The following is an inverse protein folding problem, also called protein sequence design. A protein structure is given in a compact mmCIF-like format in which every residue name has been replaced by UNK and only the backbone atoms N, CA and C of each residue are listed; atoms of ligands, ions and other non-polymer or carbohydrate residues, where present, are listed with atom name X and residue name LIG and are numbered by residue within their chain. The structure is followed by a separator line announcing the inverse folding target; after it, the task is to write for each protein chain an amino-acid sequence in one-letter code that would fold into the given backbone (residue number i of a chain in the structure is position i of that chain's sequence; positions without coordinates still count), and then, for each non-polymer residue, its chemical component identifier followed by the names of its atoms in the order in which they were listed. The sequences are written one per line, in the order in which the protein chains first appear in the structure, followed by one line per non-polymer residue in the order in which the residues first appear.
data_IF_913986730276
#
_entry.id   IF_913986730276
#
_cell.length_a   1.000
_cell.length_b   1.000
_cell.length_c   1.000
_cell.angle_alpha   90.00
_cell.angle_beta   90.00
_cell.angle_gamma   90.00
#
_symmetry.space_group_name_H-M   'P 1'
#
loop_
_entity.id
_entity.type
_entity.pdbx_description
1 polymer ?
#
# COMPACT_ATOMS: atom_id res chain seq x y z
N UNK A 1 -10.88 -4.28 53.27
CA UNK A 1 -9.24 -3.91 53.00
C UNK A 1 -8.97 -4.49 51.79
N UNK A 2 -9.04 -5.93 51.71
CA UNK A 2 -8.39 -6.28 50.25
C UNK A 2 -8.93 -5.66 49.02
N UNK A 3 -10.35 -5.29 48.69
CA UNK A 3 -10.95 -4.80 47.68
C UNK A 3 -10.06 -3.39 47.03
N UNK A 4 -9.93 -2.52 48.12
CA UNK A 4 -9.13 -1.39 48.09
C UNK A 4 -7.89 -1.67 47.55
N UNK A 5 -6.97 -2.63 47.82
CA UNK A 5 -5.74 -2.99 47.79
C UNK A 5 -5.65 -3.46 45.95
N UNK A 6 -6.74 -4.18 46.03
CA UNK A 6 -6.77 -4.99 44.33
C UNK A 6 -7.47 -3.78 43.83
N UNK A 7 -8.17 -2.80 43.63
CA UNK A 7 -8.72 -1.78 42.59
C UNK A 7 -7.29 -0.96 42.88
N UNK A 8 -6.58 -0.33 43.85
CA UNK A 8 -5.20 0.26 43.29
C UNK A 8 -4.23 -0.19 42.90
N UNK A 9 -3.93 -0.89 42.93
CA UNK A 9 -3.34 -2.40 42.13
C UNK A 9 -3.71 -2.19 40.61
N UNK A 10 -4.91 -2.69 40.51
CA UNK A 10 -5.27 -2.49 38.86
C UNK A 10 -5.17 -0.90 38.76
N UNK A 11 -5.54 -0.09 39.16
CA UNK A 11 -5.28 1.61 38.81
C UNK A 11 -3.74 1.98 38.57
N UNK A 12 -3.15 1.08 39.36
CA UNK A 12 -1.57 1.78 39.07
C UNK A 12 -1.18 0.90 38.14
N UNK A 13 -1.26 -0.72 37.82
CA UNK A 13 -1.03 -1.07 36.56
C UNK A 13 -1.64 -1.09 35.15
N UNK A 14 -2.85 0.21 35.33
CA UNK A 14 -3.69 0.96 33.81
C UNK A 14 -2.77 1.46 33.52
N UNK A 15 -1.78 2.83 35.04
CA UNK A 15 -1.47 4.09 34.44
C UNK A 15 0.23 3.71 34.00
N UNK A 16 0.78 2.30 34.54
CA UNK A 16 2.16 1.86 34.28
C UNK A 16 2.22 1.85 32.85
N UNK A 17 1.13 0.80 32.53
CA UNK A 17 0.47 0.67 30.85
C UNK A 17 0.26 2.05 30.37
N UNK A 18 -0.53 2.87 30.26
CA UNK A 18 -0.93 3.73 29.72
C UNK A 18 0.34 4.48 29.17
N UNK A 19 1.28 4.71 30.77
CA UNK A 19 2.47 5.51 30.64
C UNK A 19 3.66 5.16 30.03
N UNK A 20 3.72 3.93 29.49
CA UNK A 20 4.87 2.60 28.79
C UNK A 20 4.15 3.05 27.11
N UNK A 21 2.99 2.97 27.06
CA UNK A 21 2.41 3.21 25.46
C UNK A 21 2.74 4.57 25.04
N UNK A 22 2.18 5.94 25.89
CA UNK A 22 2.64 7.08 25.47
C UNK A 22 4.45 7.28 25.34
N UNK A 23 5.30 6.90 26.10
CA UNK A 23 6.38 6.89 25.85
C UNK A 23 6.68 6.05 24.29
N UNK A 24 6.29 5.15 24.00
CA UNK A 24 6.85 4.76 23.11
C UNK A 24 5.81 5.01 21.68
N UNK A 25 5.05 5.84 21.93
CA UNK A 25 4.73 6.47 21.04
C UNK A 25 5.10 8.25 20.73
N UNK A 26 5.83 8.59 21.92
CA UNK A 26 6.30 9.91 22.28
C UNK A 26 7.37 9.75 21.39
N UNK A 27 8.66 8.55 21.25
CA UNK A 27 10.08 8.15 21.23
C UNK A 27 9.80 7.63 19.72
N UNK A 28 8.53 7.29 18.96
CA UNK A 28 8.66 6.89 17.58
C UNK A 28 8.45 8.48 17.17
N UNK A 29 7.97 9.53 17.62
CA UNK A 29 7.56 10.78 17.26
C UNK A 29 8.70 11.29 17.38
N UNK A 30 9.45 11.26 18.36
CA UNK A 30 10.80 12.13 18.56
C UNK A 30 11.86 11.79 17.82
N UNK A 31 11.93 10.44 17.40
CA UNK A 31 12.67 9.91 16.29
C UNK A 31 12.65 9.72 15.06
N UNK A 32 11.57 10.50 14.52
CA UNK A 32 11.38 10.66 13.05
C UNK A 32 11.31 12.16 13.04
N UNK A 33 11.05 13.02 14.18
CA UNK A 33 11.23 14.27 13.83
C UNK A 33 12.67 14.71 14.16
N UNK A 34 13.49 13.83 14.59
CA UNK A 34 15.01 13.76 14.31
C UNK A 34 15.87 13.73 13.03
N UNK A 35 14.79 12.77 12.91
CA UNK A 35 15.44 12.01 11.33
C UNK A 35 14.69 13.32 10.23
N UNK A 36 13.79 13.59 10.27
CA UNK A 36 13.45 14.62 9.58
C UNK A 36 13.99 16.03 9.45
N UNK A 37 14.51 16.44 10.99
CA UNK A 37 15.44 17.75 11.15
C UNK A 37 16.96 17.38 10.54
N UNK A 38 17.32 16.74 11.03
CA UNK A 38 19.15 16.29 10.53
C UNK A 38 18.96 15.64 9.00
N UNK A 39 18.16 15.22 8.52
CA UNK A 39 18.62 14.66 7.08
C UNK A 39 17.77 16.02 6.60
N UNK A 40 18.61 16.70 5.33
CA UNK A 40 18.39 17.70 4.68
C UNK A 40 17.92 17.58 3.41
N UNK A 41 17.45 18.13 2.65
CA UNK A 41 17.34 17.94 0.91
C UNK A 41 18.64 18.64 0.68
N UNK A 42 19.30 19.29 0.71
CA UNK A 42 20.98 20.10 0.62
C UNK A 42 21.69 18.67 1.08
N UNK A 43 21.75 17.79 2.08
CA UNK A 43 22.69 17.16 1.93
C UNK A 43 22.12 15.60 1.29
N UNK A 44 20.86 15.39 1.16
CA UNK A 44 20.46 14.10 0.03
C UNK A 44 20.96 14.62 -1.12
N UNK A 45 20.71 16.05 -1.95
CA UNK A 45 21.50 16.26 -3.03
C UNK A 45 22.88 16.61 -3.16
N UNK A 46 23.35 16.63 -1.98
CA UNK A 46 25.10 16.44 -2.17
C UNK A 46 25.73 14.95 -2.18
N UNK A 47 24.96 14.36 -1.58
CA UNK A 47 25.15 12.80 -2.01
C UNK A 47 24.99 11.99 -3.08
N UNK A 48 23.84 12.74 -3.45
CA UNK A 48 23.07 12.31 -4.99
C UNK A 48 24.20 12.90 -6.19
N UNK A 49 24.94 13.74 -5.85
CA UNK A 49 25.60 14.60 -6.96
C UNK A 49 26.99 13.88 -6.52
N UNK A 50 27.97 13.64 -5.57
CA UNK A 50 28.94 13.56 -5.35
C UNK A 50 28.59 11.69 -5.85
N UNK A 51 27.82 11.10 -6.02
CA UNK A 51 27.94 9.40 -6.13
C UNK A 51 27.43 9.12 -8.00
N UNK A 52 26.62 10.43 -8.72
CA UNK A 52 26.54 10.42 -9.58
C UNK A 52 27.59 10.65 -10.46
N UNK A 53 29.24 11.03 -10.64
CA UNK A 53 30.10 10.75 -10.82
C UNK A 53 30.42 12.56 -11.89
N UNK A 54 29.32 13.43 -11.25
CA UNK A 54 29.39 14.47 -11.73
C UNK A 54 29.80 15.43 -10.99
N UNK A 55 30.70 16.41 -10.78
CA UNK A 55 30.43 17.66 -10.56
C UNK A 55 29.63 18.72 -10.16
N UNK A 56 28.72 18.54 -11.28
CA UNK A 56 27.83 19.86 -11.34
C UNK A 56 26.72 18.86 -11.56
N UNK A 57 25.74 19.76 -11.55
CA UNK A 57 23.91 19.54 -12.18
C UNK A 57 23.99 18.81 -13.39
N UNK A 58 24.00 17.08 -13.96
CA UNK A 58 23.47 16.84 -15.26
C UNK A 58 22.94 17.53 -16.57
N UNK A 59 23.41 17.96 -17.25
CA UNK A 59 22.56 19.20 -18.66
C UNK A 59 22.84 17.92 -19.72
N UNK A 60 23.40 17.70 -20.07
CA UNK A 60 23.31 16.76 -21.31
C UNK A 60 22.61 15.27 -20.92
N UNK A 61 21.87 14.16 -22.16
CA UNK A 61 21.48 13.41 -21.70
C UNK A 61 22.17 11.92 -21.53
N UNK A 62 23.92 12.24 -22.23
CA UNK A 62 25.36 11.45 -21.62
C UNK A 62 25.23 11.49 -20.25
N UNK A 63 25.35 12.69 -19.99
CA UNK A 63 25.73 12.88 -18.20
C UNK A 63 24.30 12.67 -17.17
N UNK A 64 23.21 13.01 -17.78
CA UNK A 64 21.66 12.20 -17.11
C UNK A 64 21.83 10.46 -17.32
N UNK A 65 22.39 9.77 -17.73
CA UNK A 65 22.56 8.49 -18.21
C UNK A 65 23.84 7.76 -17.76
N UNK A 66 24.64 8.64 -17.61
CA UNK A 66 25.64 8.27 -16.47
C UNK A 66 25.61 8.33 -15.27
N UNK A 67 24.94 9.86 -15.18
CA UNK A 67 24.45 9.85 -13.29
C UNK A 67 23.02 8.52 -12.83
N UNK A 68 22.62 8.62 -13.91
CA UNK A 68 21.63 7.15 -13.77
C UNK A 68 22.36 6.06 -13.20
N UNK A 69 22.89 5.15 -14.00
CA UNK A 69 23.50 4.23 -13.89
C UNK A 69 24.77 4.31 -12.64
N UNK A 70 25.16 5.32 -12.43
CA UNK A 70 26.14 5.42 -11.04
C UNK A 70 25.12 5.18 -9.56
N UNK A 71 24.25 5.70 -9.90
CA UNK A 71 23.32 6.36 -8.79
C UNK A 71 22.72 5.00 -8.54
N UNK A 72 21.97 4.42 -9.74
CA UNK A 72 22.01 2.95 -9.65
C UNK A 72 22.75 1.90 -8.94
N UNK A 73 23.63 1.78 -9.05
CA UNK A 73 24.48 0.79 -8.44
C UNK A 73 25.15 1.39 -6.90
N UNK A 74 25.21 2.78 -6.91
CA UNK A 74 24.97 2.97 -5.60
C UNK A 74 24.24 3.10 -4.48
N UNK A 75 22.75 2.88 -5.28
CA UNK A 75 21.39 1.83 -4.34
C UNK A 75 21.41 0.75 -3.97
N UNK A 76 21.73 0.14 -5.38
CA UNK A 76 21.60 -1.30 -4.86
C UNK A 76 22.92 -1.57 -4.17
N UNK A 77 24.28 -1.20 -3.54
CA UNK A 77 25.58 -1.29 -2.97
C UNK A 77 24.82 -1.12 -1.01
N UNK A 78 24.06 0.59 -1.36
CA UNK A 78 24.49 0.76 -0.02
C UNK A 78 22.90 1.17 0.54
N UNK A 79 21.94 0.19 0.04
CA UNK A 79 20.49 -0.12 0.64
C UNK A 79 20.83 -1.69 1.11
N UNK A 80 20.86 -1.93 2.10
CA UNK A 80 20.46 -3.92 2.70
C UNK A 80 19.25 -4.02 2.57
N UNK A 81 19.24 -5.32 1.40
CA UNK A 81 17.93 -6.02 1.02
C UNK A 81 17.70 -6.18 2.61
N UNK A 82 16.22 -5.93 3.24
CA UNK A 82 15.32 -6.98 4.16
C UNK A 82 14.66 -7.69 3.62
N UNK A 83 15.37 -8.85 3.78
CA UNK A 83 14.87 -10.06 2.91
C UNK A 83 13.74 -10.75 4.06
N UNK A 84 12.25 -10.06 4.06
CA UNK A 84 11.33 -11.16 4.96
C UNK A 84 11.32 -12.50 5.29
N UNK A 85 12.40 -13.55 4.39
CA UNK A 85 12.03 -14.51 5.26
C UNK A 85 13.37 -15.01 6.04
N UNK A 86 14.23 -13.67 6.04
CA UNK A 86 15.71 -14.27 6.36
C UNK A 86 15.38 -13.97 8.31
N UNK A 87 14.25 -13.54 8.59
CA UNK A 87 14.06 -12.83 9.93
C UNK A 87 15.07 -11.63 10.41
N UNK A 88 16.23 -11.12 9.88
CA UNK A 88 16.37 -10.11 10.45
C UNK A 88 15.91 -8.98 10.77
N UNK A 89 15.95 -8.83 12.53
CA UNK A 89 15.29 -8.09 13.03
C UNK A 89 15.70 -6.21 12.23
N UNK A 90 15.17 -6.22 11.34
CA UNK A 90 14.33 -4.56 10.89
C UNK A 90 14.66 -3.73 12.29
N UNK A 91 15.31 -2.96 12.02
CA UNK A 91 15.72 -2.01 13.46
C UNK A 91 14.50 -0.95 13.65
N UNK A 92 13.68 -1.48 13.42
CA UNK A 92 11.79 -1.05 13.72
C UNK A 92 11.80 -1.55 15.16
N UNK A 93 11.09 -0.75 16.03
CA UNK A 93 10.40 -1.91 17.18
C UNK A 93 9.74 -2.71 16.79
N UNK A 94 10.35 -3.72 17.09
CA UNK A 94 9.68 -5.11 16.50
C UNK A 94 8.62 -5.34 16.66
N UNK A 95 8.41 -4.48 17.73
CA UNK A 95 6.44 -4.73 17.77
C UNK A 95 5.48 -3.35 17.06
N UNK A 96 6.13 -2.43 16.59
CA UNK A 96 5.29 -1.14 15.68
C UNK A 96 6.30 -1.52 14.25
N UNK A 97 5.22 -2.13 13.87
CA UNK A 97 4.86 -1.96 12.00
C UNK A 97 4.49 -0.65 11.96
N UNK A 98 5.25 0.54 11.86
CA UNK A 98 4.51 1.39 11.02
C UNK A 98 4.45 2.00 9.95
N UNK A 99 3.54 1.41 9.38
CA UNK A 99 3.45 1.40 7.54
C UNK A 99 3.89 3.12 7.59
N UNK A 100 4.16 4.05 8.63
CA UNK A 100 4.29 5.59 8.02
C UNK A 100 5.69 5.84 7.92
N UNK A 101 6.32 5.22 8.15
CA UNK A 101 8.15 5.37 7.10
C UNK A 101 8.62 4.70 5.75
N UNK A 102 7.85 4.18 4.97
CA UNK A 102 8.28 3.22 4.33
C UNK A 102 8.31 4.04 2.97
N UNK A 103 7.55 4.68 2.75
CA UNK A 103 7.84 6.38 1.41
C UNK A 103 8.60 7.34 2.24
N UNK A 104 8.89 7.03 3.08
CA UNK A 104 10.12 8.54 3.53
C UNK A 104 11.50 8.70 3.16
N UNK A 105 11.82 9.19 1.86
CA UNK A 105 13.65 8.99 1.23
C UNK A 105 14.37 9.74 2.64
N UNK A 106 14.58 10.05 3.35
CA UNK A 106 15.27 10.99 4.41
C UNK A 106 14.83 9.79 5.73
N UNK A 107 14.20 8.70 5.67
CA UNK A 107 14.45 7.29 6.83
C UNK A 107 15.15 6.43 6.07
N UNK A 108 15.33 6.32 4.72
CA UNK A 108 15.94 5.11 3.82
C UNK A 108 16.94 5.57 3.39
N UNK A 109 17.35 6.97 3.28
CA UNK A 109 18.83 7.62 3.13
C UNK A 109 19.77 7.36 4.61
N UNK A 110 19.10 7.76 5.46
CA UNK A 110 19.67 7.51 7.38
C UNK A 110 19.67 5.78 7.40
N UNK A 111 18.65 4.56 7.25
CA UNK A 111 18.37 3.68 7.49
C UNK A 111 19.55 2.33 7.20
N UNK A 112 19.43 2.74 5.65
CA UNK A 112 20.20 2.59 4.90
C UNK A 112 19.75 0.79 4.23
N UNK A 113 18.29 0.78 4.95
CA UNK A 113 17.43 -0.72 4.89
C UNK A 113 16.22 -0.87 3.74
N UNK A 114 16.27 -1.68 3.23
CA UNK A 114 14.57 -1.97 2.54
C UNK A 114 14.62 -2.41 1.53
N UNK A 115 13.22 -3.03 0.92
CA UNK A 115 13.24 -4.07 0.23
C UNK A 115 12.90 -2.66 -1.43
N UNK A 116 12.16 -3.31 -2.79
CA UNK A 116 12.05 -3.39 -3.68
C UNK A 116 12.02 -1.30 -3.65
N UNK A 117 10.90 -1.16 -2.79
CA UNK A 117 10.05 0.09 -2.64
C UNK A 117 10.97 0.96 -2.22
N UNK A 118 11.86 0.75 -0.76
CA UNK A 118 12.57 1.66 -0.30
C UNK A 118 13.47 2.52 -1.14
N UNK A 119 14.08 1.11 -2.33
CA UNK A 119 15.54 1.25 -3.15
C UNK A 119 14.82 2.08 -4.37
N UNK A 120 13.38 2.11 -4.92
CA UNK A 120 12.94 2.96 -6.00
C UNK A 120 12.54 4.51 -5.05
N UNK A 121 12.07 4.34 -4.12
CA UNK A 121 11.87 5.91 -3.22
C UNK A 121 12.86 6.49 -3.23
N UNK A 122 14.34 5.80 -2.64
CA UNK A 122 15.54 6.84 -2.30
C UNK A 122 15.66 7.03 -3.84
N UNK A 123 15.92 6.21 -4.90
CA UNK A 123 16.73 6.65 -5.94
C UNK A 123 15.82 7.55 -6.56
N UNK A 124 14.64 7.77 -6.77
CA UNK A 124 13.83 8.58 -7.26
C UNK A 124 14.11 9.91 -6.47
N UNK A 125 14.30 10.44 -5.11
CA UNK A 125 14.83 11.24 -4.85
C UNK A 125 16.17 11.98 -5.07
N UNK A 126 16.90 10.75 -4.74
CA UNK A 126 18.05 11.45 -6.15
C UNK A 126 18.50 11.61 -7.14
N UNK A 127 17.79 10.83 -8.09
CA UNK A 127 17.30 11.44 -9.41
C UNK A 127 16.84 12.66 -9.42
N UNK A 128 15.93 13.13 -8.70
CA UNK A 128 14.90 14.22 -8.98
C UNK A 128 15.72 15.42 -8.39
N UNK A 129 16.72 15.29 -7.26
CA UNK A 129 17.22 16.42 -6.09
C UNK A 129 18.51 16.90 -7.36
N UNK A 130 19.15 15.91 -8.47
CA UNK A 130 20.41 16.05 -9.31
C UNK A 130 19.71 16.99 -10.66
N UNK A 131 18.07 17.13 -10.69
CA UNK A 131 17.43 17.60 -12.18
C UNK A 131 17.66 16.40 -12.65
N UNK A 132 17.30 15.26 -12.25
CA UNK A 132 17.00 14.51 -13.45
C UNK A 132 15.20 13.92 -13.17
N UNK A 133 14.30 14.32 -14.09
CA UNK A 133 12.91 14.07 -13.60
C UNK A 133 12.77 12.32 -13.68
N UNK A 134 12.30 12.09 -12.23
CA UNK A 134 12.02 10.79 -11.93
C UNK A 134 10.73 10.57 -11.18
N UNK A 135 10.32 9.04 -11.21
CA UNK A 135 8.79 9.07 -10.73
C UNK A 135 8.63 7.54 -9.98
N UNK A 136 8.46 7.15 -9.21
CA UNK A 136 8.35 6.23 -8.37
C UNK A 136 7.24 5.07 -9.24
N UNK A 137 7.20 4.16 -9.60
CA UNK A 137 6.49 2.99 -10.09
C UNK A 137 6.48 1.56 -9.60
N UNK A 138 5.35 1.31 -9.71
CA UNK A 138 4.86 -0.03 -8.57
C UNK A 138 4.14 -0.77 -9.56
N UNK A 139 4.01 -2.45 -9.50
CA UNK A 139 3.16 -3.30 -10.08
C UNK A 139 2.84 -4.24 -8.60
N UNK A 140 1.35 -3.56 -8.02
CA UNK A 140 1.40 -3.75 -6.77
C UNK A 140 0.89 -5.08 -6.64
N UNK A 141 0.12 -5.67 -7.53
CA UNK A 141 -0.30 -6.96 -7.67
C UNK A 141 0.62 -8.22 -7.89
N UNK A 142 1.55 -7.98 -8.33
CA UNK A 142 3.29 -8.30 -7.92
C UNK A 142 4.27 -8.12 -7.08
N UNK A 143 3.72 -7.20 -6.05
CA UNK A 143 4.67 -6.90 -4.54
C UNK A 143 5.91 -6.27 -5.27
N UNK A 144 5.91 -5.79 -6.30
CA UNK A 144 7.48 -5.24 -7.21
C UNK A 144 7.14 -3.57 -7.36
N UNK A 145 8.49 -3.00 -7.19
CA UNK A 145 8.44 -1.00 -7.28
C UNK A 145 9.93 -1.05 -7.51
N UNK A 146 9.83 0.00 -8.66
CA UNK A 146 11.25 0.38 -9.08
C UNK A 146 11.08 1.66 -9.44
N UNK A 147 11.77 2.88 -10.76
CA UNK A 147 12.08 3.31 -10.52
C UNK A 147 11.71 4.38 -12.21
N UNK A 148 11.51 5.27 -12.85
CA UNK A 148 11.56 5.45 -14.19
C UNK A 148 12.22 7.30 -14.41
N UNK A 149 13.09 7.20 -14.76
CA UNK A 149 14.05 8.64 -15.38
C UNK A 149 13.45 8.99 -16.67
N UNK A 150 13.20 10.17 -17.10
CA UNK A 150 13.30 10.88 -18.41
C UNK A 150 14.15 11.59 -18.65
N UNK A 151 14.88 10.65 -20.02
CA UNK A 151 15.63 11.19 -20.45
C UNK A 151 15.39 11.71 -21.84
N UNK A 152 15.97 12.38 -22.72
CA UNK A 152 15.71 13.28 -23.98
C UNK A 152 13.69 12.80 -24.27
N UNK A 153 13.26 13.26 -23.23
CA UNK A 153 11.70 12.87 -23.26
C UNK A 153 11.31 11.55 -23.27
N UNK A 154 11.81 10.59 -23.26
CA UNK A 154 11.84 9.17 -22.66
C UNK A 154 11.65 8.97 -22.15
N UNK A 155 10.45 7.89 -21.03
CA UNK A 155 11.28 7.39 -20.27
C UNK A 155 11.36 6.36 -20.07
N UNK A 156 12.67 5.86 -19.04
CA UNK A 156 13.36 4.81 -19.15
C UNK A 156 13.18 3.92 -18.17
N UNK A 157 13.02 2.73 -17.72
CA UNK A 157 12.80 2.39 -16.71
C UNK A 157 14.12 1.72 -16.05
N UNK A 158 14.23 1.84 -14.59
CA UNK A 158 15.44 1.55 -14.00
C UNK A 158 14.84 0.85 -12.50
N UNK A 159 15.50 -0.52 -12.04
CA UNK A 159 15.51 -0.95 -11.17
C UNK A 159 16.34 -0.90 -10.20
N UNK A 160 16.43 -0.34 -8.99
CA UNK A 160 17.46 0.40 -8.19
C UNK A 160 17.55 -1.64 -7.29
N UNK A 161 16.49 -1.94 -7.01
CA UNK A 161 16.89 -3.23 -5.85
C UNK A 161 17.52 -4.53 -7.07
N UNK A 162 17.19 -4.26 -7.95
CA UNK A 162 18.19 -5.42 -8.52
C UNK A 162 18.98 -5.31 -10.19
N UNK A 163 19.28 -3.53 -9.74
CA UNK A 163 20.44 -3.20 -10.93
C UNK A 163 20.09 -2.96 -12.31
N UNK A 164 19.01 -3.00 -12.28
CA UNK A 164 18.44 -3.51 -13.99
C UNK A 164 18.12 -2.02 -14.44
N UNK A 165 18.67 -1.64 -15.53
CA UNK A 165 18.60 -0.52 -16.51
C UNK A 165 17.87 -0.95 -17.76
N UNK A 166 17.00 0.17 -18.47
CA UNK A 166 16.07 0.23 -19.34
C UNK A 166 16.07 -1.54 -20.33
N UNK A 167 15.20 -2.07 -18.83
CA UNK A 167 14.72 -3.37 -19.41
C UNK A 167 13.50 -3.81 -19.00
N UNK A 168 12.31 -2.86 -19.38
CA UNK A 168 11.39 -3.22 -18.90
C UNK A 168 10.61 -4.38 -19.06
N UNK A 169 10.60 -5.59 -19.83
CA UNK A 169 10.49 -6.63 -20.30
C UNK A 169 11.53 -8.01 -19.50
N UNK A 170 12.37 -7.55 -18.80
CA UNK A 170 12.79 -8.14 -17.56
C UNK A 170 11.81 -9.02 -16.75
N UNK A 171 10.95 -8.48 -16.53
CA UNK A 171 10.10 -8.73 -15.55
C UNK A 171 9.22 -10.00 -15.82
N UNK A 172 8.60 -9.72 -16.83
CA UNK A 172 8.47 -10.89 -18.13
C UNK A 172 8.84 -12.05 -18.18
N UNK A 173 9.69 -11.74 -18.63
CA UNK A 173 10.84 -12.66 -19.56
C UNK A 173 11.54 -13.30 -18.49
N UNK A 174 12.77 -13.08 -17.57
CA UNK A 174 13.00 -13.32 -16.51
C UNK A 174 12.61 -13.91 -15.43
N UNK A 175 11.67 -13.46 -15.28
CA UNK A 175 10.90 -13.66 -13.90
C UNK A 175 10.14 -14.42 -14.03
N UNK A 176 9.32 -14.11 -15.12
CA UNK A 176 8.03 -14.81 -15.56
C UNK A 176 6.73 -14.27 -14.67
N UNK A 177 6.68 -12.93 -14.41
CA UNK A 177 5.90 -12.34 -13.59
C UNK A 177 4.24 -11.95 -15.08
N UNK A 178 3.41 -11.83 -14.77
CA UNK A 178 2.27 -11.69 -15.42
C UNK A 178 1.67 -10.68 -14.31
N UNK A 179 2.32 -9.84 -15.16
CA UNK A 179 1.97 -8.13 -14.66
C UNK A 179 0.63 -7.82 -14.60
N UNK A 180 -0.03 -7.27 -13.84
CA UNK A 180 -1.85 -6.93 -14.31
C UNK A 180 -1.77 -5.90 -14.19
N UNK A 181 -1.36 -4.92 -13.51
CA UNK A 181 -1.21 -3.08 -13.99
C UNK A 181 0.23 -2.61 -13.28
N UNK A 182 0.79 -1.68 -13.92
CA UNK A 182 1.91 -0.89 -13.76
C UNK A 182 0.91 0.45 -13.77
N UNK A 183 1.38 1.05 -12.12
CA UNK A 183 1.28 2.53 -11.73
C UNK A 183 2.41 3.04 -11.42
N UNK A 184 2.50 4.68 -11.84
CA UNK A 184 3.80 5.28 -11.57
C UNK A 184 2.87 6.64 -10.78
N UNK A 185 3.83 7.08 -9.78
CA UNK A 185 3.42 8.08 -8.79
C UNK A 185 4.37 9.33 -8.93
N UNK A 186 3.95 10.37 -8.94
CA UNK A 186 4.60 11.76 -8.56
C UNK A 186 3.99 12.83 -8.07
N UNK A 187 3.96 13.64 -6.95
CA UNK A 187 3.35 14.51 -6.48
C UNK A 187 2.21 14.63 -6.18
N UNK A 188 2.09 13.00 -5.39
CA UNK A 188 0.12 12.57 -5.43
C UNK A 188 -0.82 12.32 -6.43
N UNK A 189 -0.14 12.59 -8.12
CA UNK A 189 -0.68 12.21 -9.19
C UNK A 189 0.09 10.61 -9.33
N UNK A 190 -1.45 10.27 -9.44
CA UNK A 190 -0.54 8.74 -9.83
C UNK A 190 -1.50 8.15 -11.64
N UNK A 191 -0.73 8.08 -12.05
CA UNK A 191 -1.32 7.23 -13.73
C UNK A 191 -0.84 5.52 -13.94
N UNK A 192 -1.43 5.40 -14.92
CA UNK A 192 -0.82 3.65 -15.59
C UNK A 192 0.05 3.89 -16.97
N UNK A 193 1.11 2.81 -17.12
CA UNK A 193 1.99 2.33 -17.84
C UNK A 193 2.51 1.01 -18.04
N UNK A 194 0.85 0.03 -17.82
CA UNK A 194 1.09 -1.29 -17.77
C UNK A 194 1.36 -1.49 -19.16
N UNK A 195 0.86 -1.18 -20.41
CA UNK A 195 1.05 -1.51 -22.13
C UNK A 195 3.13 -1.11 -21.94
N UNK A 196 4.36 -0.36 -21.58
CA UNK A 196 5.18 -0.30 -21.68
C UNK A 196 6.14 -1.97 -20.80
N UNK A 197 5.41 -2.17 -20.05
CA UNK A 197 5.92 -3.73 -19.28
C UNK A 197 4.84 -4.95 -19.49
N UNK A 198 4.38 -4.85 -20.20
CA UNK A 198 3.13 -5.92 -20.53
C UNK A 198 2.34 -6.20 -21.70
N UNK A 199 1.76 -6.95 -22.08
CA UNK A 199 0.63 -6.79 -23.67
C UNK A 199 -0.50 -6.56 -22.68
N UNK A 200 -1.30 -5.58 -23.01
CA UNK A 200 -2.63 -5.49 -22.36
C UNK A 200 -3.92 -6.24 -23.19
N UNK A 201 -4.79 -6.09 -22.03
CA UNK A 201 -6.27 -6.99 -22.48
C UNK A 201 -7.35 -5.09 -22.35
N UNK A 202 -8.53 -5.43 -22.58
CA UNK A 202 -9.49 -4.80 -22.39
C UNK A 202 -10.46 -5.43 -21.21
N UNK A 203 -10.79 -5.11 -20.28
CA UNK A 203 -12.37 -5.67 -19.51
C UNK A 203 -13.24 -4.51 -19.61
N UNK A 204 -14.00 -5.08 -20.58
CA UNK A 204 -15.78 -4.27 -20.41
C UNK A 204 -16.58 -4.34 -18.65
N UNK A 205 -16.77 -3.66 -17.96
CA UNK A 205 -17.66 -4.70 -16.93
C UNK A 205 -19.13 -3.39 -16.95
N UNK A 206 -19.96 -4.70 -16.94
CA UNK A 206 -21.32 -3.97 -17.09
C UNK A 206 -21.99 -4.34 -15.82
N UNK A 207 -22.53 -3.61 -15.33
CA UNK A 207 -23.11 -3.68 -13.69
C UNK A 207 -24.77 -3.49 -14.38
N UNK A 208 -25.74 -4.33 -13.87
CA UNK A 208 -27.13 -4.27 -14.26
C UNK A 208 -27.56 -4.69 -12.48
N UNK A 209 -28.56 -3.47 -12.33
CA UNK A 209 -29.31 -3.78 -11.10
C UNK A 209 -30.67 -4.53 -10.66
N UNK A 210 -31.33 -5.08 -9.71
CA UNK A 210 -32.77 -5.38 -9.70
C UNK A 210 -33.79 -4.19 -9.52
N UNK A 211 -33.68 -3.31 -8.86
CA UNK A 211 -34.66 -2.43 -8.23
C UNK A 211 -33.92 -1.27 -7.68
N UNK A 212 -33.10 -0.32 -7.89
CA UNK A 212 -32.19 1.23 -7.93
C UNK A 212 -31.34 1.63 -9.02
N UNK A 213 -31.19 2.77 -9.11
CA UNK A 213 -30.24 3.11 -9.98
C UNK A 213 -28.59 3.18 -9.56
N UNK A 214 -27.84 3.19 -10.14
CA UNK A 214 -26.19 2.83 -10.05
C UNK A 214 -25.22 3.50 -9.66
N UNK A 215 -26.04 4.26 -8.70
CA UNK A 215 -25.25 5.53 -7.93
C UNK A 215 -24.29 4.68 -6.74
N UNK A 216 -23.01 5.53 -7.38
CA UNK A 216 -21.72 5.40 -6.54
C UNK A 216 -21.23 3.34 -6.34
N UNK A 217 -21.64 3.02 -7.43
CA UNK A 217 -21.10 1.69 -7.53
C UNK A 217 -19.67 1.48 -7.79
N UNK A 218 -18.42 0.94 -6.56
CA UNK A 218 -17.20 0.81 -6.60
C UNK A 218 -17.00 -0.24 -7.27
N UNK A 219 -15.82 -0.52 -8.36
CA UNK A 219 -15.50 -1.29 -8.95
C UNK A 219 -13.51 -2.13 -8.40
N UNK A 220 -13.55 -3.02 -7.82
CA UNK A 220 -12.55 -3.74 -7.04
C UNK A 220 -12.24 -4.53 -7.89
N UNK A 221 -11.15 -4.37 -9.02
CA UNK A 221 -10.40 -5.61 -9.60
C UNK A 221 -8.92 -6.05 -8.77
N UNK A 222 -9.19 -7.16 -8.41
CA UNK A 222 -7.61 -8.00 -7.81
C UNK A 222 -7.26 -8.54 -8.79
N UNK A 223 -5.92 -8.94 -9.11
CA UNK A 223 -5.28 -10.02 -9.58
C UNK A 223 -4.97 -10.99 -8.13
N UNK A 224 -5.21 -12.71 -8.63
CA UNK A 224 -5.01 -13.86 -8.79
C UNK A 224 -3.43 -14.30 -8.07
N UNK A 225 -2.63 -13.01 -8.77
CA UNK A 225 -1.50 -13.56 -8.92
C UNK A 225 -0.55 -14.36 -7.47
N UNK A 226 -0.65 -13.03 -6.93
CA UNK A 226 0.39 -13.83 -5.16
C UNK A 226 -0.09 -14.50 -4.59
N UNK A 227 -2.30 -15.02 -4.69
CA UNK A 227 -2.67 -15.71 -4.01
C UNK A 227 -1.69 -17.60 -4.74
N UNK A 228 -1.67 -17.32 -5.74
CA UNK A 228 -1.35 -18.44 -6.69
C UNK A 228 0.47 -18.94 -6.74
N UNK A 229 1.21 -17.78 -6.88
CA UNK A 229 2.64 -18.16 -6.85
C UNK A 229 3.65 -18.12 -5.61
N UNK A 230 3.01 -17.20 -4.35
CA UNK A 230 3.70 -17.30 -3.09
C UNK A 230 3.31 -18.34 -2.02
N UNK A 231 3.49 -19.05 -1.88
CA UNK A 231 2.79 -20.03 -0.74
C UNK A 231 3.13 -18.91 0.77
N UNK A 232 2.15 -19.05 1.06
CA UNK A 232 1.09 -18.44 2.25
C UNK A 232 1.06 -17.56 2.71
N UNK A 233 0.83 -16.62 1.11
CA UNK A 233 -0.04 -15.29 0.90
C UNK A 233 -1.31 -16.03 0.39
N UNK A 234 -2.57 -15.71 1.19
CA UNK A 234 -3.58 -15.54 1.09
C UNK A 234 -4.49 -14.80 0.40
N UNK A 235 -4.00 -13.32 0.69
CA UNK A 235 -5.15 -12.22 0.04
C UNK A 235 -4.45 -11.92 -1.53
N UNK A 236 -5.85 -11.45 -2.09
CA UNK A 236 -5.85 -10.98 -3.35
C UNK A 236 -5.15 -9.38 -3.43
N UNK A 237 -4.66 -8.91 -4.44
CA UNK A 237 -3.81 -7.65 -4.64
C UNK A 237 -4.87 -6.69 -5.42
N UNK A 238 -5.10 -5.71 -4.66
CA UNK A 238 -5.67 -4.50 -6.00
C UNK A 238 -4.85 -4.59 -6.98
N UNK A 239 -5.29 -4.66 -8.22
CA UNK A 239 -4.81 -4.33 -9.36
C UNK A 239 -5.56 -2.59 -9.84
N UNK A 240 -6.95 -2.72 -10.05
CA UNK A 240 -7.35 -1.36 -10.19
C UNK A 240 -8.71 -1.40 -9.50
N UNK A 241 -8.49 0.32 -9.59
CA UNK A 241 -9.95 0.68 -8.92
C UNK A 241 -10.82 1.21 -9.93
N UNK A 242 -12.39 1.45 -9.91
CA UNK A 242 -13.18 2.11 -10.70
C UNK A 242 -14.21 2.88 -9.94
N UNK A 243 -15.04 3.74 -10.34
CA UNK A 243 -16.07 4.36 -10.04
C UNK A 243 -16.82 4.49 -10.89
N UNK A 244 -18.44 4.01 -11.15
CA UNK A 244 -19.16 4.23 -12.05
C UNK A 244 -19.39 5.71 -11.79
N UNK A 245 -19.58 6.54 -12.92
CA UNK A 245 -20.61 7.71 -13.31
C UNK A 245 -21.94 7.46 -13.90
N UNK A 246 -22.26 8.75 -12.80
CA UNK A 246 -23.92 8.29 -12.79
C UNK A 246 -24.50 8.28 -13.91
N UNK A 247 -25.09 7.31 -14.32
CA UNK A 247 -25.33 6.95 -15.85
C UNK A 247 -26.60 5.79 -15.66
N UNK A 248 -27.85 6.19 -16.05
CA UNK A 248 -28.98 5.62 -16.23
C UNK A 248 -29.20 3.63 -15.48
N UNK A 249 -29.87 3.42 -15.71
CA UNK A 249 -30.21 1.70 -15.42
C UNK A 249 -29.26 1.13 -15.36
N UNK A 250 -28.53 1.19 -16.48
CA UNK A 250 -27.34 0.18 -16.55
C UNK A 250 -25.97 0.47 -16.78
N UNK A 251 -25.20 0.73 -15.37
CA UNK A 251 -23.78 1.47 -15.93
C UNK A 251 -22.72 0.83 -16.16
N UNK A 252 -22.24 1.22 -17.50
CA UNK A 252 -21.35 0.35 -18.04
C UNK A 252 -19.79 1.43 -18.07
N UNK A 253 -19.12 0.09 -17.12
CA UNK A 253 -17.52 1.24 -16.66
C UNK A 253 -16.73 0.46 -17.95
N UNK A 254 -16.20 1.54 -18.20
CA UNK A 254 -15.25 1.74 -19.44
C UNK A 254 -14.38 1.11 -19.59
N UNK A 255 -13.27 0.82 -20.56
CA UNK A 255 -12.50 -0.15 -20.52
C UNK A 255 -11.27 0.06 -19.00
N UNK A 256 -10.95 -1.33 -18.46
CA UNK A 256 -10.10 -1.25 -17.38
C UNK A 256 -8.80 -2.25 -18.35
N UNK A 257 -7.79 -1.34 -18.90
CA UNK A 257 -6.76 -1.69 -19.46
C UNK A 257 -5.82 -2.82 -18.62
N UNK A 258 -5.67 -3.96 -18.53
CA UNK A 258 -5.01 -4.93 -17.61
C UNK A 258 -3.93 -6.12 -18.36
N UNK A 259 -3.24 -6.26 -18.14
CA UNK A 259 -1.99 -7.33 -18.10
C UNK A 259 -3.07 -8.75 -18.05
N UNK A 260 -2.06 -9.81 -18.32
CA UNK A 260 -2.50 -11.04 -18.41
C UNK A 260 -2.75 -11.61 -17.04
N UNK A 261 -3.69 -12.36 -17.21
CA UNK A 261 -4.21 -13.29 -15.50
C UNK A 261 -5.14 -13.60 -15.36
N UNK A 262 -5.19 -13.88 -13.80
CA UNK A 262 -6.30 -14.23 -13.83
C UNK A 262 -6.99 -13.07 -12.45
N UNK A 263 -8.41 -12.43 -12.21
CA UNK A 263 -8.81 -11.54 -11.67
C UNK A 263 -9.84 -11.78 -11.19
N UNK A 264 -10.04 -11.11 -9.88
CA UNK A 264 -11.27 -11.77 -9.23
C UNK A 264 -11.94 -9.88 -9.37
N UNK A 265 -13.39 -9.53 -10.32
CA UNK A 265 -13.59 -8.50 -9.98
C UNK A 265 -15.04 -8.26 -8.76
N UNK A 266 -14.74 -7.46 -8.25
CA UNK A 266 -15.96 -7.07 -6.88
C UNK A 266 -16.51 -5.67 -7.29
N UNK A 267 -17.87 -5.75 -7.41
CA UNK A 267 -18.75 -4.73 -7.51
C UNK A 267 -19.20 -4.56 -6.14
N UNK A 268 -19.15 -3.21 -5.32
CA UNK A 268 -19.63 -3.08 -4.06
C UNK A 268 -20.33 -1.94 -3.95
N UNK A 269 -21.56 -1.65 -3.96
CA UNK A 269 -22.67 -0.15 -3.51
C UNK A 269 -22.74 -0.40 -1.86
N UNK A 270 -22.85 1.02 -1.49
CA UNK A 270 -22.50 1.24 0.01
C UNK A 270 -24.23 1.35 0.65
N UNK A 271 -24.37 1.09 1.22
CA UNK A 271 -25.90 1.26 1.89
C UNK A 271 -26.21 2.72 2.60
N UNK A 272 -25.34 2.92 3.26
CA UNK A 272 -25.20 4.18 3.93
C UNK A 272 -23.43 4.65 4.40
N UNK A 273 -23.37 6.27 3.54
CA UNK A 273 -22.54 6.99 3.41
C UNK A 273 -22.33 6.82 5.29
N UNK A 274 -21.32 6.37 5.67
CA UNK A 274 -20.47 7.04 7.00
C UNK A 274 -19.48 7.81 6.72
N UNK A 275 -19.47 8.72 6.11
CA UNK A 275 -18.20 10.15 6.00
C UNK A 275 -17.35 8.84 4.57
N UNK A 276 -15.91 9.01 4.62
CA UNK A 276 -15.40 7.72 3.67
C UNK A 276 -15.23 6.18 3.49
N UNK A 277 -16.15 6.31 4.95
CA UNK A 277 -16.49 4.59 5.22
C UNK A 277 -17.60 4.29 4.80
N UNK A 278 -18.25 3.02 4.42
CA UNK A 278 -19.35 2.73 4.69
C UNK A 278 -19.14 1.00 5.10
N UNK A 279 -19.74 0.89 6.09
CA UNK A 279 -19.48 -0.56 6.60
C UNK A 279 -20.42 -1.53 6.05
N UNK A 280 -21.33 -1.40 5.78
CA UNK A 280 -22.28 -2.52 5.06
C UNK A 280 -22.60 -1.82 4.02
N UNK A 281 -22.90 -2.63 2.85
CA UNK A 281 -23.49 -2.61 1.46
C UNK A 281 -23.34 -4.20 0.66
N UNK A 282 -24.21 -3.49 -0.74
CA UNK A 282 -24.18 -5.33 -1.26
C UNK A 282 -22.90 -5.36 -2.31
N UNK A 283 -22.38 -6.37 -2.10
CA UNK A 283 -21.86 -6.86 -2.75
C UNK A 283 -21.74 -8.65 -3.94
N UNK A 284 -21.24 -7.82 -5.49
CA UNK A 284 -21.38 -9.26 -6.55
C UNK A 284 -19.85 -9.50 -6.52
N UNK A 285 -19.25 -10.68 -6.71
CA UNK A 285 -18.05 -11.37 -7.04
C UNK A 285 -17.89 -11.92 -8.38
N UNK A 286 -17.20 -11.61 -9.22
CA UNK A 286 -16.96 -12.67 -10.55
C UNK A 286 -15.83 -12.90 -10.76
N UNK A 287 -15.24 -14.02 -10.93
CA UNK A 287 -13.44 -14.37 -11.38
C UNK A 287 -13.46 -14.22 -12.98
N UNK A 288 -12.33 -14.08 -13.52
CA UNK A 288 -12.43 -13.97 -14.93
C UNK A 288 -10.91 -14.09 -15.39
N UNK A 289 -10.53 -14.61 -16.20
CA UNK A 289 -9.23 -14.89 -16.53
C UNK A 289 -8.96 -14.02 -17.91
N UNK A 290 -8.00 -12.76 -18.12
CA UNK A 290 -7.61 -12.71 -19.35
C UNK A 290 -6.58 -12.98 -19.97
N UNK A 291 -6.47 -12.96 -21.18
CA UNK A 291 -5.16 -13.72 -21.88
C UNK A 291 -5.09 -13.01 -23.47
N UNK A 292 -3.76 -12.45 -23.59
CA UNK A 292 -3.39 -12.47 -25.12
C UNK A 292 -4.64 -11.39 -26.01
N UNK A 293 -4.29 -9.80 -25.37
CA UNK A 293 -4.76 -8.87 -26.49
C UNK A 293 -6.39 -9.15 -26.89
N UNK A 294 -7.03 -9.54 -25.33
CA UNK A 294 -8.58 -9.88 -25.83
C UNK A 294 -8.88 -8.72 -25.18
N UNK A 295 -10.83 -8.25 -25.91
CA UNK A 295 -11.89 -7.68 -25.36
C UNK A 295 -12.49 -8.30 -24.61
N UNK A 296 -12.62 -8.63 -23.57
CA UNK A 296 -13.69 -9.43 -22.52
C UNK A 296 -14.57 -8.38 -21.63
N UNK A 297 -15.96 -8.58 -22.02
CA UNK A 297 -17.15 -8.28 -21.30
C UNK A 297 -17.65 -9.13 -19.96
N UNK A 298 -17.28 -8.40 -19.11
CA UNK A 298 -18.23 -9.23 -17.73
C UNK A 298 -19.77 -8.83 -17.30
N UNK A 299 -20.71 -9.08 -17.33
CA UNK A 299 -21.78 -8.75 -16.49
C UNK A 299 -21.57 -9.40 -15.32
N UNK A 300 -22.18 -8.53 -14.22
CA UNK A 300 -22.12 -8.23 -13.11
C UNK A 300 -23.57 -7.58 -12.59
N UNK A 301 -23.89 -8.84 -11.35
CA UNK A 301 -25.67 -8.39 -11.04
C UNK A 301 -25.65 -7.89 -9.78
N UNK A 302 -25.92 -6.89 -8.76
CA UNK A 302 -25.77 -6.70 -8.02
C UNK A 302 -27.41 -6.64 -7.80
N UNK A 303 -27.92 -7.91 -6.28
CA UNK A 303 -28.84 -7.95 -5.75
C UNK A 303 -29.31 -7.08 -4.31
N UNK A 304 -30.27 -6.82 -4.33
CA UNK A 304 -30.01 -5.51 -3.45
C UNK A 304 -31.27 -5.73 -2.32
N UNK A 305 -31.02 -7.12 -2.07
CA UNK A 305 -32.31 -7.97 -0.94
C UNK A 305 -31.09 -7.60 0.62
N UNK A 306 -31.97 -6.81 1.29
CA UNK A 306 -31.38 -7.16 2.66
C UNK A 306 -30.81 -8.18 2.97
N UNK A 307 -31.40 -9.53 2.64
CA UNK A 307 -30.68 -10.77 3.13
C UNK A 307 -29.08 -10.99 2.49
N UNK A 308 -29.02 -9.82 1.48
CA UNK A 308 -27.84 -9.99 1.16
C UNK A 308 -26.56 -9.06 1.30
N UNK A 309 -26.87 -8.50 2.33
CA UNK A 309 -26.19 -7.39 2.99
C UNK A 309 -24.70 -7.92 3.40
N UNK A 310 -23.40 -7.54 2.71
CA UNK A 310 -22.04 -7.48 3.64
C UNK A 310 -21.42 -6.62 4.23
N UNK A 311 -20.70 -6.90 5.23
CA UNK A 311 -19.48 -6.08 5.64
C UNK A 311 -18.79 -5.98 4.95
N UNK A 312 -17.80 -4.60 4.74
CA UNK A 312 -17.09 -4.31 3.55
C UNK A 312 -15.58 -4.79 4.21
N UNK A 313 -14.78 -5.84 2.75
CA UNK A 313 -13.38 -5.95 3.20
C UNK A 313 -12.47 -5.27 4.44
N UNK A 314 -12.31 -3.65 3.26
CA UNK A 314 -11.96 -2.90 4.15
C UNK A 314 -11.96 -2.56 5.60
N UNK A 315 -13.64 -2.85 6.12
CA UNK A 315 -14.00 -2.42 7.27
C UNK A 315 -13.97 -3.32 8.68
N UNK A 316 -13.38 -4.82 8.13
CA UNK A 316 -13.06 -5.65 9.35
C UNK A 316 -11.96 -5.00 9.75
N UNK A 317 -10.50 -4.39 9.76
CA UNK A 317 -9.78 -4.23 10.25
C UNK A 317 -10.43 -3.26 11.59
N UNK A 318 -10.98 -2.27 11.14
CA UNK A 318 -11.91 -1.28 12.42
C UNK A 318 -12.86 -2.03 12.79
N UNK A 319 -13.55 -2.78 12.45
CA UNK A 319 -14.54 -3.51 13.31
C UNK A 319 -13.34 -4.32 14.76
N UNK A 320 -12.53 -4.92 14.28
CA UNK A 320 -11.26 -5.67 15.15
C UNK A 320 -11.28 -4.72 16.01
N UNK A 321 -10.54 -3.48 15.60
CA UNK A 321 -9.88 -1.93 16.48
C UNK A 321 -11.14 -1.92 17.21
N UNK A 322 -12.50 -1.08 16.65
CA UNK A 322 -13.54 -1.08 17.71
C UNK A 322 -13.99 -1.95 18.44
N UNK A 323 -14.03 -3.69 18.09
CA UNK A 323 -14.67 -4.37 18.99
C UNK A 323 -13.30 -4.83 20.35
N UNK A 324 -12.28 -4.75 19.97
CA UNK A 324 -11.13 -4.40 21.08
C UNK A 324 -11.29 -3.35 21.93
N UNK A 325 -11.08 -2.21 21.28
CA UNK A 325 -11.90 -1.13 22.12
C UNK A 325 -13.27 -1.37 23.25
N UNK A 326 -13.97 -1.67 22.61
CA UNK A 326 -15.43 -2.04 23.24
C UNK A 326 -15.00 -3.07 24.20
N UNK A 327 -14.72 -4.38 23.78
CA UNK A 327 -14.21 -5.36 24.97
C UNK A 327 -13.51 -4.70 26.06
N UNK A 328 -12.27 -3.78 25.93
CA UNK A 328 -11.44 -3.38 27.20
C UNK A 328 -12.57 -2.38 27.68
N UNK A 329 -13.73 -1.85 27.07
CA UNK A 329 -14.68 -0.86 27.80
C UNK A 329 -15.69 -1.62 29.05
N UNK A 330 -16.29 -2.67 28.26
CA UNK A 330 -16.92 -3.64 28.89
C UNK A 330 -15.88 -4.83 29.89
N UNK A 331 -15.22 -4.45 30.05
CA UNK A 331 -14.08 -5.73 30.76
C UNK A 331 -13.70 -4.22 32.20
N UNK A 332 -13.72 -3.44 31.37
CA UNK A 332 -13.47 -1.99 32.48
C UNK A 332 -14.45 -2.23 33.22
N UNK A 333 -16.10 -2.00 32.59
CA UNK A 333 -17.03 -1.80 33.41
C UNK A 333 -17.57 -3.65 33.96
N UNK A 334 -17.20 -4.38 33.93
CA UNK A 334 -17.40 -5.79 34.84
C UNK A 334 -16.25 -5.55 35.73
N UNK A 335 -15.12 -5.64 36.06
CA UNK A 335 -13.99 -5.28 36.74
C UNK A 335 -14.67 -4.16 37.67
N UNK A 336 -14.83 -2.99 37.55
CA UNK A 336 -15.45 -1.82 38.23
C UNK A 336 -17.04 -2.62 39.39
N UNK A 337 -17.77 -3.18 38.27
CA UNK A 337 -19.15 -3.76 38.67
C UNK A 337 -18.63 -4.71 39.84
N UNK A 338 -18.27 -5.82 39.40
CA UNK A 338 -17.22 -7.13 40.03
C UNK A 338 -17.19 -6.52 41.48
N UNK A 339 -16.11 -5.43 42.07
CA UNK A 339 -15.44 -5.02 43.06
C UNK A 339 -16.31 -4.16 43.76
N UNK A 340 -17.10 -2.93 42.77
CA UNK A 340 -17.85 -2.08 43.49
C UNK A 340 -19.24 -3.01 44.26
N UNK A 341 -19.59 -3.73 43.80
CA UNK A 341 -20.80 -3.98 44.88
C UNK A 341 -20.36 -5.30 46.19
N UNK A 342 -20.73 -4.13 47.04
CA UNK A 342 -20.42 -3.87 48.79
C UNK A 342 -20.99 -5.69 48.85
N UNK A 343 -20.45 -6.52 49.83
CA UNK A 343 -20.77 -7.61 50.17
C UNK A 343 -22.04 -7.16 51.07
N UNK A 344 -23.40 -7.76 50.82
CA UNK A 344 -24.59 -7.98 51.51
C UNK A 344 -24.16 -8.55 52.93
N UNK A 345 -24.22 -7.68 54.31
CA UNK A 345 -23.70 -8.97 55.35
C UNK A 345 -25.41 -9.54 55.40
N UNK A 346 -25.37 -11.20 55.30
CA UNK A 346 -26.25 -11.56 55.28
C UNK A 346 -26.67 -11.38 57.22
N UNK A 347 -27.28 -11.17 57.34
CA UNK A 347 -28.30 -10.53 58.97
C UNK A 347 -28.87 -12.33 59.26
#
# INVERSE_FOLDING_TARGET
MERQKIKNLFLSTLRIVSLIIIILFVSIYAYNFYINSTITEEKITKTALSNSGLQELPKTPQEKVKAVKNLLNYTKKHIKHTDYKNKEPLPYFPFLKVDWFDHNPKWIYKTKYGSCEEHAVLFTKFSNSINITARFVSAPAQDHAWSEVKINNTWIQVDPSNNIYNQPKTYENQWNYNLSTVRWTKNEKTGYRTNQYTDTNNLTIKITKTSRKPDDVKILIYSNYLKKHVKGYNSKQLALKKETKNEKTNAILGDAILGDGNYTITAYQPLLPLGKASIIGWTTTKTTTLKENTTKQINLKINQDLTELTILPNTQKYLEIYSLLFAIGILSILIYNKYSKKPQKQK
#
